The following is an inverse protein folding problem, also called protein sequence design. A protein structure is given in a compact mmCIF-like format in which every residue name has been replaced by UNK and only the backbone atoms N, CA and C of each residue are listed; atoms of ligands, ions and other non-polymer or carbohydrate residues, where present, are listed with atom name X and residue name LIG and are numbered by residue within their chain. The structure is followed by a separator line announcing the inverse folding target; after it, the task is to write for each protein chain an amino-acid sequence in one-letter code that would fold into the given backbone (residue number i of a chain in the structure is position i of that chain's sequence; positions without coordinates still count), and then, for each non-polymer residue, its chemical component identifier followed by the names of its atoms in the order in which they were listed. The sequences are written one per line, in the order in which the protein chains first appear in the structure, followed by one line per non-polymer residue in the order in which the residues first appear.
data_IF_737314226417
#
_entry.id   IF_737314226417
#
_cell.length_a   1.000
_cell.length_b   1.000
_cell.length_c   1.000
_cell.angle_alpha   90.00
_cell.angle_beta   90.00
_cell.angle_gamma   90.00
#
_symmetry.space_group_name_H-M   'P 1'
#
loop_
_entity.id
_entity.type
_entity.pdbx_description
1 polymer ?
#
# COMPACT_ATOMS: atom_id res chain seq x y z
N UNK A 1 15.35 6.31 35.88
CA UNK A 1 15.79 6.00 34.06
C UNK A 1 14.10 6.48 33.21
N UNK A 2 12.63 5.83 33.29
CA UNK A 2 12.00 6.61 32.71
C UNK A 2 11.68 7.87 32.22
N UNK A 3 12.61 9.16 33.09
CA UNK A 3 12.38 10.37 32.63
C UNK A 3 14.02 10.70 31.19
N UNK A 4 14.76 9.48 31.65
CA UNK A 4 15.94 10.19 30.86
C UNK A 4 15.55 8.97 29.40
N UNK A 5 14.70 7.71 29.18
CA UNK A 5 14.07 7.19 28.04
C UNK A 5 13.32 8.01 27.67
N UNK A 6 12.25 8.65 28.35
CA UNK A 6 11.81 9.79 27.63
C UNK A 6 12.57 11.33 26.43
N UNK A 7 13.34 11.86 27.41
CA UNK A 7 14.58 12.54 26.94
C UNK A 7 15.28 12.13 25.06
N UNK A 8 15.71 10.93 25.88
CA UNK A 8 16.40 10.45 24.76
C UNK A 8 15.48 9.99 23.41
N UNK A 9 14.25 9.56 23.62
CA UNK A 9 13.24 9.23 22.78
C UNK A 9 13.05 11.15 22.28
N UNK A 10 12.73 11.93 23.34
CA UNK A 10 12.50 13.44 23.20
C UNK A 10 13.80 13.54 21.75
N UNK A 11 15.19 13.81 21.80
CA UNK A 11 16.18 14.17 20.90
C UNK A 11 16.53 13.16 20.12
N UNK A 12 15.72 12.10 19.76
CA UNK A 12 16.44 11.29 18.35
C UNK A 12 17.72 10.45 19.09
N UNK A 13 17.63 10.64 20.51
CA UNK A 13 18.88 10.05 20.78
C UNK A 13 18.81 8.05 20.80
N UNK A 14 18.94 7.68 19.64
CA UNK A 14 19.17 6.58 19.70
C UNK A 14 20.39 5.61 20.97
N UNK A 15 21.36 6.37 20.25
CA UNK A 15 22.78 5.12 21.14
C UNK A 15 22.24 5.12 23.03
N UNK A 16 21.98 6.48 23.20
CA UNK A 16 21.34 6.51 24.81
C UNK A 16 20.63 5.61 24.40
N UNK A 17 19.29 5.38 24.45
CA UNK A 17 18.27 4.34 23.91
C UNK A 17 18.99 3.01 24.13
N UNK A 18 19.67 2.68 23.19
CA UNK A 18 20.19 1.07 23.53
C UNK A 18 20.82 0.86 24.44
N UNK A 19 21.23 2.15 25.75
CA UNK A 19 22.25 2.05 26.74
C UNK A 19 20.90 1.70 28.06
N UNK A 20 19.65 2.53 27.50
CA UNK A 20 18.77 2.51 28.90
C UNK A 20 18.17 1.23 28.92
N UNK A 21 17.65 0.54 27.64
CA UNK A 21 16.65 -0.65 27.71
C UNK A 21 17.67 -1.88 27.74
N UNK A 22 16.57 -2.85 28.40
CA UNK A 22 17.45 -4.06 28.94
C UNK A 22 17.58 -5.08 27.98
N UNK A 23 18.55 -5.96 27.99
CA UNK A 23 19.06 -6.59 26.53
C UNK A 23 17.68 -8.02 26.80
N UNK A 24 17.63 -8.16 27.77
CA UNK A 24 16.68 -9.55 27.93
C UNK A 24 15.02 -9.14 27.82
N UNK A 25 14.65 -7.87 27.69
CA UNK A 25 13.57 -7.62 28.17
C UNK A 25 12.93 -7.24 26.23
N UNK A 26 11.96 -7.73 25.91
CA UNK A 26 11.02 -6.64 24.62
C UNK A 26 10.36 -5.68 24.98
N UNK A 27 10.46 -5.26 23.49
CA UNK A 27 9.55 -3.90 23.19
C UNK A 27 8.43 -3.98 22.51
N UNK A 28 7.78 -3.42 22.78
CA UNK A 28 6.23 -3.76 21.63
C UNK A 28 6.57 -5.49 21.07
N UNK A 29 6.42 -6.49 22.31
CA UNK A 29 6.76 -7.93 22.01
C UNK A 29 7.79 -8.26 21.05
N UNK A 30 8.78 -7.50 20.22
CA UNK A 30 10.52 -7.47 19.35
C UNK A 30 11.08 -7.31 19.96
N UNK A 31 12.35 -7.70 19.77
CA UNK A 31 13.51 -8.09 20.37
C UNK A 31 13.98 -5.94 20.92
N UNK A 32 14.67 -6.04 21.82
CA UNK A 32 15.22 -4.49 21.54
C UNK A 32 16.11 -4.10 20.89
N UNK A 33 17.17 -4.83 20.08
CA UNK A 33 17.50 -4.41 18.81
C UNK A 33 16.96 -4.19 17.66
N UNK A 34 15.61 -5.05 17.16
CA UNK A 34 14.42 -4.55 16.33
C UNK A 34 13.83 -3.16 16.28
N UNK A 35 13.52 -3.11 18.03
CA UNK A 35 12.74 -1.98 18.45
C UNK A 35 13.49 -0.79 17.98
N UNK A 36 14.58 -0.67 18.63
CA UNK A 36 15.31 0.44 18.33
C UNK A 36 15.87 0.76 16.88
N UNK A 37 15.85 -0.48 16.07
CA UNK A 37 15.98 0.03 14.64
C UNK A 37 15.02 0.39 13.96
N UNK A 38 13.94 0.17 14.01
CA UNK A 38 12.61 0.36 13.48
C UNK A 38 12.30 1.59 14.10
N UNK A 39 11.71 2.22 14.85
CA UNK A 39 12.28 3.60 16.02
C UNK A 39 13.31 5.17 15.23
N UNK A 40 14.74 4.10 15.09
CA UNK A 40 15.57 4.92 14.24
C UNK A 40 14.73 5.11 13.18
N UNK A 41 14.67 4.25 12.12
CA UNK A 41 14.43 4.61 10.93
C UNK A 41 13.02 5.73 10.86
N UNK A 42 11.89 5.35 11.58
CA UNK A 42 11.28 6.85 11.68
C UNK A 42 11.91 8.16 12.24
N UNK A 43 12.98 8.52 12.74
CA UNK A 43 13.69 9.59 13.33
C UNK A 43 14.31 9.83 12.17
N UNK A 44 15.17 8.91 11.53
CA UNK A 44 15.81 9.33 10.29
C UNK A 44 14.72 9.66 9.52
N UNK A 45 13.50 9.49 9.12
CA UNK A 45 12.34 9.49 8.21
C UNK A 45 11.96 11.46 8.62
N UNK A 46 12.06 11.54 9.91
CA UNK A 46 11.61 12.78 10.20
C UNK A 46 12.59 13.97 10.31
N UNK A 47 14.08 13.59 10.16
CA UNK A 47 15.14 14.40 10.10
C UNK A 47 15.31 14.82 8.49
N UNK A 48 15.21 13.70 7.10
CA UNK A 48 14.55 14.05 6.11
C UNK A 48 14.21 15.16 5.85
N UNK A 49 12.83 15.15 6.47
CA UNK A 49 11.52 16.34 6.55
C UNK A 49 12.29 17.80 7.29
N UNK A 50 13.11 17.77 7.85
CA UNK A 50 13.18 18.76 9.04
C UNK A 50 13.40 19.19 10.74
N UNK A 51 12.36 17.38 10.46
CA UNK A 51 12.29 17.55 12.36
C UNK A 51 13.59 16.94 12.69
N UNK A 52 14.35 17.37 13.94
CA UNK A 52 15.16 16.69 14.65
C UNK A 52 15.22 16.02 15.99
N UNK A 53 14.27 17.01 16.17
CA UNK A 53 13.73 16.41 17.73
C UNK A 53 12.10 16.85 18.01
N UNK A 54 11.55 15.99 19.00
CA UNK A 54 10.06 16.24 19.55
C UNK A 54 10.70 17.62 20.51
N UNK A 55 9.57 18.73 20.53
CA UNK A 55 9.67 20.00 21.10
C UNK A 55 9.11 20.07 22.44
N UNK A 56 8.15 19.27 22.15
CA UNK A 56 7.34 19.13 23.62
C UNK A 56 6.87 17.80 23.97
N UNK A 57 6.19 17.44 25.18
CA UNK A 57 5.59 15.88 25.98
C UNK A 57 3.95 16.37 26.02
N UNK A 58 3.48 15.74 25.79
CA UNK A 58 2.08 15.92 26.18
C UNK A 58 1.57 14.62 26.70
N UNK A 59 0.30 14.95 27.62
CA UNK A 59 0.00 13.59 28.45
C UNK A 59 -1.60 13.18 27.75
N UNK A 60 -2.20 12.07 27.74
CA UNK A 60 -3.69 11.76 27.66
C UNK A 60 -3.91 10.46 27.87
N UNK A 61 -4.72 10.01 27.67
CA UNK A 61 -5.46 8.65 28.03
C UNK A 61 -5.59 7.85 26.90
N UNK A 62 -4.62 6.36 26.89
CA UNK A 62 -5.03 5.71 25.66
C UNK A 62 -6.89 5.03 25.91
N UNK A 63 -7.22 4.55 24.81
CA UNK A 63 -8.55 4.84 24.00
C UNK A 63 -9.12 3.28 23.46
N UNK A 64 -7.66 2.63 23.31
CA UNK A 64 -7.82 1.52 22.54
C UNK A 64 -6.43 0.23 22.84
N UNK A 65 -5.32 0.53 22.97
CA UNK A 65 -4.52 -0.33 23.21
C UNK A 65 -4.26 -0.77 24.77
N UNK A 66 -4.33 0.06 25.69
CA UNK A 66 -4.45 -0.28 26.83
C UNK A 66 -5.13 1.09 27.56
N UNK A 67 -6.03 0.86 27.47
CA UNK A 67 -7.60 1.25 27.50
C UNK A 67 -7.65 1.90 29.27
N UNK A 68 -7.20 3.63 29.35
CA UNK A 68 -7.84 3.96 30.43
C UNK A 68 -6.40 4.10 31.03
N UNK A 69 -5.38 3.66 30.58
CA UNK A 69 -3.89 4.14 31.14
C UNK A 69 -3.17 5.49 30.35
N UNK A 70 -2.65 6.03 31.05
CA UNK A 70 -1.71 7.01 30.62
C UNK A 70 -0.66 7.06 29.72
N UNK A 71 -0.98 7.83 28.64
CA UNK A 71 0.12 8.06 27.39
C UNK A 71 0.63 9.26 27.46
N UNK A 72 1.87 9.10 26.25
CA UNK A 72 2.60 10.48 26.22
C UNK A 72 2.38 10.39 24.75
N UNK A 73 2.47 11.65 23.78
CA UNK A 73 2.47 12.07 23.13
C UNK A 73 3.39 13.05 23.10
N UNK A 74 4.69 12.82 21.68
CA UNK A 74 5.92 13.63 21.81
C UNK A 74 5.44 14.47 20.50
N UNK A 75 5.60 15.74 20.36
CA UNK A 75 4.94 16.51 19.61
C UNK A 75 6.42 17.69 18.90
N UNK A 76 6.42 17.63 17.95
CA UNK A 76 7.60 18.95 17.34
C UNK A 76 6.83 19.93 16.65
N UNK A 77 7.08 21.28 16.66
CA UNK A 77 6.32 22.53 16.12
C UNK A 77 6.52 22.23 14.90
N UNK A 78 6.51 21.13 13.43
CA UNK A 78 6.13 20.92 12.31
C UNK A 78 5.19 20.07 12.52
N UNK A 79 4.84 19.61 13.31
CA UNK A 79 3.53 18.73 13.73
C UNK A 79 4.03 17.41 13.04
N UNK A 80 5.16 17.10 13.23
CA UNK A 80 5.50 15.49 13.46
C UNK A 80 4.96 14.64 14.96
N UNK A 81 4.92 13.94 15.19
CA UNK A 81 4.42 13.23 16.74
C UNK A 81 4.55 11.64 16.66
N UNK A 82 4.50 11.07 18.07
CA UNK A 82 4.39 9.72 18.41
C UNK A 82 4.05 9.50 19.85
N UNK A 83 3.08 8.76 19.63
CA UNK A 83 2.23 8.50 20.62
C UNK A 83 2.79 7.03 21.11
N UNK A 84 3.35 6.87 22.88
CA UNK A 84 3.66 5.81 23.42
C UNK A 84 3.15 5.71 24.79
N UNK A 85 2.88 4.51 25.02
CA UNK A 85 3.17 4.00 26.30
C UNK A 85 4.17 3.16 26.82
N UNK A 86 4.61 4.09 27.74
CA UNK A 86 5.67 3.13 28.49
C UNK A 86 5.21 2.72 29.89
N UNK A 87 5.69 1.22 29.97
CA UNK A 87 5.16 0.52 30.63
C UNK A 87 6.21 0.72 32.20
N UNK A 88 5.74 0.74 33.26
CA UNK A 88 7.09 0.82 34.33
C UNK A 88 6.27 0.12 35.54
N UNK A 89 6.80 -0.45 36.14
CA UNK A 89 6.26 -1.27 37.34
C UNK A 89 6.95 -0.12 38.89
N UNK A 90 8.03 -0.37 38.46
CA UNK A 90 9.02 0.62 39.83
C UNK A 90 9.03 1.86 39.82
N UNK A 91 8.64 2.63 38.60
CA UNK A 91 8.43 3.93 38.23
C UNK A 91 9.99 4.45 37.59
N UNK A 92 11.16 3.36 37.78
CA UNK A 92 12.22 3.36 37.31
C UNK A 92 12.45 3.21 35.85
N UNK A 93 12.28 1.57 35.31
CA UNK A 93 12.71 1.24 34.35
C UNK A 93 11.45 0.90 33.57
N UNK A 94 11.84 1.08 32.28
CA UNK A 94 10.44 0.30 31.25
C UNK A 94 10.81 -0.56 31.47
N UNK A 95 9.43 -1.50 31.42
CA UNK A 95 9.34 -3.17 31.31
C UNK A 95 8.73 -3.28 30.31
N UNK A 96 7.82 -2.35 29.05
CA UNK A 96 7.78 -2.13 28.18
C UNK A 96 7.62 -0.83 27.37
N UNK A 97 7.46 -0.47 25.87
CA UNK A 97 7.30 0.25 25.52
C UNK A 97 6.30 0.03 23.92
N UNK A 98 5.02 1.11 24.11
CA UNK A 98 4.41 0.52 22.80
C UNK A 98 3.85 1.82 22.16
N UNK A 99 3.49 1.67 21.03
CA UNK A 99 3.04 2.89 20.17
C UNK A 99 1.46 2.78 20.77
N UNK A 100 0.81 3.49 20.78
CA UNK A 100 -0.58 3.83 21.43
C UNK A 100 -1.34 4.44 19.69
N UNK A 101 -2.00 3.92 19.59
CA UNK A 101 -3.12 3.84 18.56
C UNK A 101 -4.12 4.78 18.06
N UNK A 102 -4.57 4.92 19.90
CA UNK A 102 -5.63 6.03 19.72
C UNK A 102 -5.21 6.97 21.28
N UNK A 103 -4.54 7.68 21.03
CA UNK A 103 -4.28 8.51 22.50
C UNK A 103 -5.37 9.66 22.35
N UNK A 104 -5.69 9.99 23.41
CA UNK A 104 -6.98 11.69 23.60
C UNK A 104 -6.13 11.92 24.73
N UNK A 105 -5.32 13.02 23.94
CA UNK A 105 -4.70 13.73 24.97
C UNK A 105 -5.66 15.13 25.83
N UNK A 106 -5.16 15.40 27.00
CA UNK A 106 -5.55 16.48 27.68
C UNK A 106 -5.81 17.84 27.26
N UNK A 107 -5.27 17.88 26.28
CA UNK A 107 -5.18 19.47 25.12
C UNK A 107 -5.17 18.92 23.75
N UNK A 108 -5.66 19.91 23.28
CA UNK A 108 -6.16 19.28 21.18
C UNK A 108 -4.72 19.98 20.81
N UNK A 109 -4.63 18.98 20.02
CA UNK A 109 -2.84 19.16 19.68
C UNK A 109 -3.06 19.08 17.84
N UNK A 110 -2.28 19.47 17.30
CA UNK A 110 -2.32 19.43 15.85
C UNK A 110 -0.99 18.72 15.13
N UNK A 111 -1.67 17.44 15.29
CA UNK A 111 -0.91 16.34 14.86
C UNK A 111 -0.97 16.14 13.39
N UNK A 112 0.00 16.11 12.46
CA UNK A 112 0.13 16.48 11.10
C UNK A 112 1.07 14.99 10.73
N UNK A 113 1.89 14.66 11.24
CA UNK A 113 2.71 13.87 10.82
C UNK A 113 3.05 12.33 11.77
N UNK A 114 2.46 11.32 11.39
CA UNK A 114 2.44 10.18 12.41
C UNK A 114 3.51 9.43 12.15
N UNK A 115 4.38 9.33 12.97
CA UNK A 115 6.04 8.65 13.45
C UNK A 115 5.55 7.23 13.96
N UNK A 116 4.34 6.91 14.51
CA UNK A 116 3.64 5.74 14.71
C UNK A 116 4.18 4.52 13.66
N UNK A 117 4.61 3.17 14.45
CA UNK A 117 5.09 2.28 13.62
C UNK A 117 4.95 0.62 14.52
N UNK A 118 4.53 -0.29 13.51
CA UNK A 118 3.90 -1.80 14.12
C UNK A 118 5.00 -2.82 13.80
N UNK A 119 4.54 -3.76 14.49
CA UNK A 119 5.88 -5.16 13.67
C UNK A 119 4.66 -6.13 13.36
N UNK A 120 4.96 -7.13 12.27
CA UNK A 120 4.33 -8.21 11.74
C UNK A 120 4.42 -9.60 13.16
N UNK A 121 3.10 -10.16 13.28
CA UNK A 121 3.36 -11.25 14.19
C UNK A 121 4.22 -12.23 14.30
N UNK A 122 5.24 -12.41 12.88
CA UNK A 122 6.28 -13.09 12.60
C UNK A 122 7.45 -12.25 13.15
N UNK A 123 7.36 -11.32 13.41
CA UNK A 123 8.80 -10.33 13.90
C UNK A 123 8.93 -10.79 15.58
N UNK A 124 7.66 -11.00 16.43
CA UNK A 124 7.49 -10.79 18.03
C UNK A 124 8.36 -12.24 18.35
N UNK A 125 8.66 -11.65 19.31
CA UNK A 125 10.01 -12.35 20.62
C UNK A 125 9.55 -14.11 20.56
N UNK A 126 8.47 -13.59 20.87
CA UNK A 126 7.52 -15.42 21.17
C UNK A 126 6.92 -15.91 20.24
N UNK A 127 6.89 -15.87 18.89
CA UNK A 127 6.65 -15.92 17.66
C UNK A 127 7.14 -17.70 17.57
N UNK A 128 6.27 -18.64 16.96
CA UNK A 128 6.80 -19.90 16.63
C UNK A 128 6.14 -20.32 15.18
N UNK A 129 6.89 -20.53 13.97
CA UNK A 129 6.37 -20.59 13.44
C UNK A 129 5.94 -22.04 13.11
N UNK A 130 5.22 -22.37 12.13
CA UNK A 130 4.12 -23.49 12.01
C UNK A 130 5.08 -24.37 10.64
N UNK A 131 4.58 -25.47 10.13
CA UNK A 131 5.15 -25.86 9.37
C UNK A 131 4.66 -24.74 7.88
N UNK A 132 3.19 -24.51 7.89
CA UNK A 132 2.82 -23.16 6.62
C UNK A 132 3.73 -22.70 6.22
N UNK A 133 3.54 -21.70 7.64
CA UNK A 133 4.77 -20.41 7.46
C UNK A 133 5.96 -20.59 6.78
N UNK A 134 6.61 -22.23 7.15
CA UNK A 134 8.04 -22.39 6.85
C UNK A 134 7.89 -22.55 5.45
N UNK A 135 7.25 -23.01 5.00
CA UNK A 135 6.99 -23.58 3.34
C UNK A 135 6.55 -22.03 2.72
N UNK A 136 5.47 -21.41 2.92
CA UNK A 136 5.42 -20.15 2.29
C UNK A 136 6.95 -19.46 2.59
N UNK A 137 7.57 -18.90 3.69
CA UNK A 137 8.83 -18.28 3.94
C UNK A 137 9.82 -18.86 2.58
N UNK A 138 9.52 -20.22 2.81
CA UNK A 138 10.79 -20.79 1.64
C UNK A 138 10.71 -20.17 0.21
N UNK A 139 9.62 -20.66 -0.04
CA UNK A 139 8.88 -20.19 -1.26
C UNK A 139 9.07 -18.47 -1.87
N UNK A 140 8.81 -18.02 -0.87
CA UNK A 140 8.77 -16.32 -0.47
C UNK A 140 10.15 -15.84 -1.52
N UNK A 141 11.48 -16.39 -0.39
CA UNK A 141 12.87 -16.41 -0.39
C UNK A 141 13.12 -17.31 -1.82
N UNK A 142 12.67 -18.00 -2.22
CA UNK A 142 13.26 -18.70 -3.54
C UNK A 142 12.34 -17.88 -4.52
N UNK A 143 11.52 -17.22 -4.60
CA UNK A 143 10.86 -16.19 -5.65
C UNK A 143 11.38 -15.06 -6.03
N UNK A 144 11.83 -14.56 -4.48
CA UNK A 144 12.62 -13.10 -4.48
C UNK A 144 14.34 -13.26 -4.63
N UNK A 145 14.59 -14.38 -4.79
CA UNK A 145 16.26 -14.91 -5.72
C UNK A 145 16.45 -15.05 -6.85
N UNK A 146 14.92 -16.02 -7.35
CA UNK A 146 14.74 -16.24 -8.76
C UNK A 146 14.50 -14.96 -9.54
N UNK A 147 13.61 -13.91 -9.23
CA UNK A 147 13.53 -12.75 -9.82
C UNK A 147 14.52 -11.75 -9.73
N UNK A 148 15.30 -11.78 -8.55
CA UNK A 148 16.12 -11.27 -8.57
C UNK A 148 17.55 -11.39 -10.01
N UNK A 149 17.36 -12.96 -10.07
CA UNK A 149 18.34 -13.45 -11.42
C UNK A 149 17.92 -13.06 -12.98
N UNK A 150 16.37 -12.81 -12.97
CA UNK A 150 15.56 -12.35 -14.62
C UNK A 150 16.93 -11.52 -14.88
N UNK A 151 17.12 -11.80 -15.61
CA UNK A 151 17.94 -11.05 -17.08
C UNK A 151 17.29 -10.93 -18.16
N UNK A 152 17.81 -9.67 -19.29
CA UNK A 152 17.22 -10.30 -20.55
C UNK A 152 15.83 -9.57 -21.22
N UNK A 153 14.95 -10.32 -22.33
CA UNK A 153 14.28 -9.82 -23.04
C UNK A 153 13.34 -11.79 -22.71
N UNK A 154 12.59 -11.28 -22.09
CA UNK A 154 11.35 -12.28 -21.55
C UNK A 154 10.26 -12.48 -22.31
N UNK A 155 9.58 -13.61 -23.18
CA UNK A 155 8.54 -13.76 -23.18
C UNK A 155 7.48 -13.85 -22.42
N UNK A 156 6.24 -12.66 -22.48
CA UNK A 156 4.83 -12.87 -21.97
C UNK A 156 4.74 -14.43 -21.18
N UNK A 157 4.20 -14.92 -22.50
CA UNK A 157 4.05 -16.62 -21.72
C UNK A 157 4.64 -17.35 -21.39
N UNK A 158 6.09 -17.41 -21.24
CA UNK A 158 7.52 -18.28 -21.03
C UNK A 158 7.21 -17.98 -19.80
N UNK A 159 7.30 -16.27 -19.26
CA UNK A 159 7.46 -15.82 -17.61
C UNK A 159 6.04 -16.28 -16.79
N UNK A 160 5.08 -16.61 -17.19
CA UNK A 160 3.70 -16.87 -16.91
C UNK A 160 3.77 -18.40 -16.66
N UNK A 161 4.47 -19.28 -17.31
CA UNK A 161 4.59 -20.93 -17.45
C UNK A 161 5.64 -20.82 -16.52
N UNK A 162 6.62 -20.28 -16.53
CA UNK A 162 7.54 -20.37 -15.23
C UNK A 162 7.20 -20.13 -13.78
N UNK A 163 6.70 -18.98 -13.89
CA UNK A 163 5.78 -18.25 -12.43
C UNK A 163 4.82 -19.34 -11.81
N UNK A 164 3.80 -20.18 -13.06
CA UNK A 164 3.03 -20.96 -12.09
C UNK A 164 3.31 -22.35 -11.80
N UNK A 165 4.39 -22.60 -12.87
CA UNK A 165 5.36 -24.12 -12.82
C UNK A 165 6.26 -23.99 -11.60
N UNK A 166 6.53 -22.84 -10.98
CA UNK A 166 7.47 -23.22 -9.99
C UNK A 166 6.47 -22.36 -8.79
N UNK A 167 5.76 -21.61 -8.78
CA UNK A 167 5.08 -20.31 -7.48
C UNK A 167 3.26 -20.59 -7.30
N UNK A 168 2.89 -21.53 -8.13
CA UNK A 168 1.76 -21.80 -8.49
C UNK A 168 1.17 -21.82 -6.24
N UNK A 169 1.84 -22.76 -5.77
CA UNK A 169 1.71 -22.73 -4.50
C UNK A 169 1.06 -21.77 -3.70
N UNK A 170 2.70 -20.66 -3.64
CA UNK A 170 2.40 -19.46 -2.80
C UNK A 170 1.50 -18.47 -3.40
N UNK A 171 1.13 -19.05 -5.01
CA UNK A 171 0.51 -18.05 -5.95
C UNK A 171 -0.73 -18.06 -4.96
N UNK A 172 -1.04 -19.26 -4.98
CA UNK A 172 -2.61 -19.54 -4.35
C UNK A 172 -2.66 -19.45 -3.00
N UNK A 173 -1.99 -19.55 -1.79
CA UNK A 173 -2.17 -19.54 -0.61
C UNK A 173 -2.32 -18.00 -0.57
N UNK A 174 -1.36 -17.09 -0.88
CA UNK A 174 -1.22 -16.01 -0.78
C UNK A 174 -2.77 -15.25 -0.99
N UNK A 175 -3.36 -15.27 -2.37
CA UNK A 175 -4.45 -14.94 -2.72
C UNK A 175 -5.44 -15.27 -2.39
N UNK A 176 -5.67 -16.33 -1.09
CA UNK A 176 -6.27 -16.68 -0.45
C UNK A 176 -6.76 -16.47 0.85
N UNK A 177 -5.85 -15.85 1.26
CA UNK A 177 -5.38 -15.06 2.30
C UNK A 177 -6.55 -13.79 2.51
N UNK A 178 -6.76 -13.84 3.84
CA UNK A 178 -7.67 -12.45 3.77
C UNK A 178 -6.65 -11.06 4.03
N UNK A 179 -6.69 -9.66 3.40
CA UNK A 179 -5.48 -8.66 3.55
C UNK A 179 -5.40 -8.32 5.11
N UNK A 180 -6.36 -8.10 5.81
CA UNK A 180 -5.66 -8.08 7.12
C UNK A 180 -4.67 -9.04 7.76
N UNK A 181 -5.05 -10.68 7.21
CA UNK A 181 -3.66 -11.55 7.53
C UNK A 181 -2.73 -11.71 6.76
N UNK A 182 -2.77 -11.07 6.18
CA UNK A 182 -1.45 -10.69 4.83
C UNK A 182 -0.68 -9.53 5.37
N UNK A 183 -1.35 -8.41 5.76
CA UNK A 183 -0.79 -7.14 6.86
C UNK A 183 -0.42 -7.80 8.16
N UNK A 184 -0.94 -9.12 8.62
CA UNK A 184 -0.81 -9.26 10.31
C UNK A 184 0.81 -9.89 9.86
N UNK A 185 1.35 -10.38 9.39
CA UNK A 185 2.68 -10.61 9.03
C UNK A 185 3.68 -10.58 8.03
N UNK A 186 5.04 -10.06 8.29
CA UNK A 186 5.86 -9.33 7.70
C UNK A 186 5.98 -9.98 6.65
N UNK A 187 6.38 -11.14 6.82
CA UNK A 187 6.66 -12.59 5.38
C UNK A 187 5.34 -12.42 4.24
N UNK A 188 4.26 -12.35 5.25
CA UNK A 188 3.05 -12.66 4.01
C UNK A 188 2.55 -11.38 3.52
N UNK A 189 2.79 -9.73 4.00
CA UNK A 189 3.10 -8.81 3.97
C UNK A 189 3.96 -8.98 2.51
N UNK A 190 5.20 -9.17 2.52
CA UNK A 190 5.71 -9.19 1.19
C UNK A 190 6.22 -10.31 0.50
N UNK A 191 5.42 -11.43 0.85
CA UNK A 191 4.94 -12.08 -0.56
C UNK A 191 3.72 -11.73 -1.74
N UNK A 192 3.14 -11.11 -0.59
CA UNK A 192 1.98 -10.92 -1.24
C UNK A 192 1.89 -9.57 -2.18
N UNK A 193 3.26 -8.29 -1.87
CA UNK A 193 3.41 -7.62 -2.82
C UNK A 193 4.36 -8.10 -3.91
N UNK A 194 5.05 -8.77 -3.55
CA UNK A 194 5.94 -9.81 -4.50
C UNK A 194 5.19 -10.65 -5.99
N UNK A 195 4.67 -11.24 -5.20
CA UNK A 195 3.48 -12.12 -6.45
C UNK A 195 2.71 -11.05 -7.32
N UNK A 196 1.78 -10.12 -6.52
CA UNK A 196 1.23 -9.06 -7.04
C UNK A 196 1.75 -8.36 -8.07
N UNK A 197 3.37 -7.75 -7.92
CA UNK A 197 3.55 -7.34 -8.81
C UNK A 197 4.02 -8.22 -10.16
N UNK A 198 4.75 -9.35 -9.93
CA UNK A 198 4.51 -10.43 -11.17
C UNK A 198 3.10 -10.67 -11.70
N UNK A 199 2.28 -11.25 -10.96
CA UNK A 199 1.10 -11.39 -11.37
C UNK A 199 0.53 -10.37 -12.33
N UNK A 200 0.27 -8.69 -11.78
CA UNK A 200 0.02 -8.28 -12.68
C UNK A 200 0.30 -8.33 -14.17
N UNK A 201 1.84 -8.38 -14.46
CA UNK A 201 1.72 -8.74 -15.89
C UNK A 201 1.28 -9.28 -16.81
N UNK A 202 0.79 -10.52 -16.13
CA UNK A 202 -0.17 -11.46 -16.77
C UNK A 202 -1.75 -11.15 -16.97
N UNK A 203 -1.98 -10.19 -16.54
CA UNK A 203 -2.73 -9.06 -17.46
C UNK A 203 -2.98 -9.45 -18.87
N UNK A 204 -1.89 -8.56 -19.20
CA UNK A 204 -2.11 -9.04 -20.79
C UNK A 204 -2.37 -9.91 -21.47
N UNK A 205 -2.23 -11.27 -20.73
CA UNK A 205 -2.60 -12.44 -21.59
C UNK A 205 -4.22 -12.74 -20.90
N UNK A 206 -4.77 -12.32 -19.82
CA UNK A 206 -5.72 -12.63 -19.05
C UNK A 206 -6.75 -11.34 -20.08
N UNK A 207 -6.59 -10.60 -20.63
CA UNK A 207 -7.32 -9.82 -20.92
C UNK A 207 -7.39 -10.32 -22.63
N UNK A 208 -6.60 -10.42 -23.07
CA UNK A 208 -6.66 -11.25 -24.65
C UNK A 208 -8.72 -11.11 -25.48
N UNK A 209 -9.10 -12.14 -25.04
CA UNK A 209 -10.02 -12.26 -25.70
C UNK A 209 -11.15 -11.09 -25.27
N UNK A 210 -11.07 -10.62 -24.42
CA UNK A 210 -11.92 -8.93 -24.10
C UNK A 210 -11.58 -8.16 -25.24
N UNK A 211 -10.19 -7.80 -24.77
CA UNK A 211 -9.48 -6.88 -25.16
C UNK A 211 -9.78 -6.59 -26.90
N UNK A 212 -9.89 -8.07 -27.72
CA UNK A 212 -9.85 -8.35 -29.25
C UNK A 212 -11.18 -7.87 -29.39
N UNK A 213 -12.59 -8.30 -28.55
CA UNK A 213 -14.25 -8.19 -28.82
C UNK A 213 -14.15 -6.64 -28.04
N UNK A 214 -13.51 -6.28 -27.85
CA UNK A 214 -14.20 -4.84 -27.27
C UNK A 214 -13.26 -3.80 -28.02
N UNK A 215 -12.36 -3.87 -28.31
CA UNK A 215 -11.80 -2.70 -29.67
C UNK A 215 -12.38 -2.94 -31.09
N UNK A 216 -13.24 -3.81 -31.44
CA UNK A 216 -14.26 -3.71 -32.30
C UNK A 216 -15.25 -3.11 -31.91
N UNK A 217 -15.86 -3.48 -30.62
CA UNK A 217 -16.97 -2.65 -30.10
C UNK A 217 -16.69 -1.27 -29.82
N UNK A 218 -15.30 -0.63 -29.86
CA UNK A 218 -15.06 0.83 -29.44
C UNK A 218 -15.15 1.33 -30.63
N UNK A 219 -14.88 0.87 -31.88
CA UNK A 219 -14.81 1.15 -33.14
C UNK A 219 -16.71 2.03 -33.83
N UNK A 220 -17.80 0.98 -33.40
CA UNK A 220 -19.08 1.45 -33.31
C UNK A 220 -19.56 2.44 -32.31
N UNK A 221 -18.55 3.49 -31.66
CA UNK A 221 -18.85 3.88 -30.58
C UNK A 221 -19.04 5.46 -30.72
N UNK A 222 -19.73 5.84 -31.82
CA UNK A 222 -19.69 7.35 -32.06
C UNK A 222 -20.13 8.07 -31.17
N UNK A 223 -21.38 8.14 -30.23
CA UNK A 223 -22.29 9.25 -29.22
C UNK A 223 -21.16 8.82 -27.98
N UNK A 224 -21.45 10.01 -27.17
CA UNK A 224 -20.60 9.92 -25.93
C UNK A 224 -20.99 8.73 -25.22
N UNK A 225 -22.60 8.45 -25.23
CA UNK A 225 -23.76 7.56 -24.50
C UNK A 225 -23.12 6.26 -24.44
N UNK A 226 -22.63 5.55 -26.11
CA UNK A 226 -21.97 4.61 -26.17
C UNK A 226 -20.84 4.18 -25.54
N UNK A 227 -20.03 5.61 -25.85
CA UNK A 227 -18.72 5.17 -25.32
C UNK A 227 -18.77 5.32 -23.54
N UNK A 228 -19.42 6.15 -23.06
CA UNK A 228 -19.72 5.70 -21.85
C UNK A 228 -20.21 3.98 -21.18
N UNK A 229 -21.35 3.98 -22.12
CA UNK A 229 -21.88 2.28 -21.69
C UNK A 229 -20.49 1.39 -22.09
N UNK A 230 -19.57 2.07 -23.35
CA UNK A 230 -18.28 0.67 -23.41
C UNK A 230 -17.03 0.76 -22.12
N UNK A 231 -17.18 2.09 -21.74
CA UNK A 231 -16.70 2.03 -20.46
C UNK A 231 -16.58 1.26 -19.67
N UNK A 232 -18.13 1.98 -19.10
CA UNK A 232 -18.57 0.60 -17.67
C UNK A 232 -18.16 -0.93 -17.93
N UNK A 233 -18.69 -0.89 -19.03
CA UNK A 233 -19.11 -2.69 -19.22
C UNK A 233 -17.07 -3.51 -19.58
N UNK A 234 -16.29 -2.56 -19.70
CA UNK A 234 -14.74 -3.02 -19.82
C UNK A 234 -14.23 -2.64 -18.16
N UNK A 235 -14.52 -1.55 -17.46
CA UNK A 235 -13.96 -0.95 -16.12
C UNK A 235 -13.17 -2.31 -15.51
N UNK A 236 -13.32 -3.69 -15.44
CA UNK A 236 -12.21 -4.32 -14.69
C UNK A 236 -11.23 -4.36 -15.04
N UNK A 237 -10.93 -3.42 -16.28
CA UNK A 237 -9.21 -3.72 -16.83
C UNK A 237 -8.87 -2.25 -16.56
N UNK A 238 -9.71 -1.15 -16.14
CA UNK A 238 -9.64 0.33 -16.01
C UNK A 238 -8.05 0.19 -15.07
N UNK A 239 -6.90 1.12 -15.55
CA UNK A 239 -5.25 1.15 -14.88
C UNK A 239 -5.08 0.13 -15.27
N UNK A 240 -5.15 -0.33 -16.88
CA UNK A 240 -4.49 -1.87 -16.88
C UNK A 240 -2.95 -1.11 -17.60
N UNK A 241 -2.63 -0.01 -18.04
CA UNK A 241 -1.36 0.39 -18.20
C UNK A 241 -0.73 1.20 -17.28
N UNK A 242 -1.13 1.39 -16.32
CA UNK A 242 -0.85 2.24 -15.12
C UNK A 242 0.94 2.37 -14.80
N UNK A 243 1.06 1.43 -14.54
CA UNK A 243 3.34 0.95 -14.35
C UNK A 243 3.83 0.57 -15.38
N UNK A 244 3.29 0.51 -16.82
CA UNK A 244 4.05 -0.12 -17.76
C UNK A 244 4.91 1.38 -18.51
N UNK A 245 6.29 1.25 -18.47
CA UNK A 245 7.02 2.39 -18.72
C UNK A 245 7.11 1.80 -20.07
N UNK A 246 6.44 2.45 -21.02
CA UNK A 246 6.32 2.20 -22.64
C UNK A 246 6.81 3.13 -23.17
N UNK A 247 8.32 2.42 -24.00
CA UNK A 247 9.27 3.09 -24.98
C UNK A 247 8.63 3.99 -26.02
N UNK A 248 8.91 4.29 -26.50
CA UNK A 248 8.28 5.78 -27.83
C UNK A 248 7.66 4.41 -28.85
N UNK A 249 8.76 3.55 -29.04
CA UNK A 249 8.83 2.69 -29.94
C UNK A 249 7.99 1.10 -29.12
N UNK A 250 7.45 1.24 -28.52
CA UNK A 250 6.96 -0.26 -28.14
C UNK A 250 5.71 -0.69 -29.31
N UNK A 251 5.40 -0.27 -29.62
CA UNK A 251 3.89 -0.52 -31.24
C UNK A 251 5.24 -1.56 -32.18
N UNK A 252 6.29 -1.38 -32.50
CA UNK A 252 7.28 -1.52 -33.58
C UNK A 252 8.27 -2.73 -32.89
N UNK A 253 8.58 -2.90 -31.33
CA UNK A 253 9.48 -3.55 -30.93
C UNK A 253 8.70 -4.14 -29.96
N UNK A 254 7.24 -4.58 -29.53
CA UNK A 254 6.61 -4.88 -28.69
C UNK A 254 7.64 -5.68 -27.48
N UNK A 255 8.14 -4.98 -26.61
CA UNK A 255 9.01 -4.89 -25.25
C UNK A 255 8.51 -3.89 -24.67
N UNK A 256 7.97 -3.73 -23.45
CA UNK A 256 8.19 -3.19 -22.32
C UNK A 256 9.02 -3.30 -21.33
N UNK A 257 9.45 -2.29 -20.56
CA UNK A 257 10.08 -2.34 -19.49
C UNK A 257 9.60 -2.26 -18.16
N UNK A 258 9.57 -3.49 -17.02
CA UNK A 258 9.42 -3.32 -16.14
C UNK A 258 9.78 -3.49 -14.96
N UNK A 259 9.66 -2.22 -13.84
CA UNK A 259 10.67 -1.98 -12.84
C UNK A 259 9.35 -1.54 -11.84
N UNK A 260 10.30 -2.52 -10.79
CA UNK A 260 9.64 -2.66 -9.45
C UNK A 260 10.39 -3.32 -8.62
N UNK A 261 11.15 -2.52 -7.89
CA UNK A 261 12.23 -2.87 -6.85
C UNK A 261 11.56 -4.31 -5.99
N UNK A 262 11.84 -5.54 -6.04
CA UNK A 262 13.22 -6.02 -6.63
C UNK A 262 12.72 -6.38 -7.89
N UNK A 263 12.07 -6.10 -8.89
CA UNK A 263 11.94 -6.40 -10.22
C UNK A 263 12.18 -5.29 -11.31
N UNK A 264 13.51 -6.36 -12.33
CA UNK A 264 13.45 -5.24 -13.30
C UNK A 264 13.73 -6.10 -14.37
N UNK A 265 13.57 -6.12 -15.53
CA UNK A 265 13.58 -7.32 -17.08
C UNK A 265 12.78 -6.53 -18.10
N UNK A 266 12.86 -6.65 -19.46
CA UNK A 266 12.11 -6.39 -20.54
C UNK A 266 11.48 -7.62 -20.60
N UNK A 267 10.40 -7.36 -20.59
CA UNK A 267 8.90 -8.36 -21.32
C UNK A 267 8.55 -8.03 -22.51
N UNK A 268 8.70 -8.86 -23.66
CA UNK A 268 8.37 -8.89 -24.82
C UNK A 268 7.07 -9.64 -24.54
N UNK A 269 5.98 -8.62 -25.34
CA UNK A 269 4.70 -8.77 -25.15
C UNK A 269 4.06 -8.86 -27.02
N UNK A 270 4.95 -9.61 -27.59
CA UNK A 270 4.84 -9.73 -28.94
C UNK A 270 3.12 -10.62 -28.96
N UNK A 271 2.33 -10.28 -29.78
CA UNK A 271 1.15 -10.88 -29.83
C UNK A 271 0.31 -10.80 -28.92
N UNK A 272 0.47 -9.39 -27.84
CA UNK A 272 -0.59 -8.64 -27.30
C UNK A 272 -0.38 -7.03 -27.04
N UNK A 273 -0.27 -6.61 -28.09
CA UNK A 273 1.03 -4.92 -28.21
C UNK A 273 -0.98 -4.58 -28.35
N UNK A 274 -2.26 -5.28 -28.72
CA UNK A 274 -3.73 -4.91 -29.56
C UNK A 274 -4.20 -5.21 -28.05
N UNK A 275 -3.64 -5.86 -26.73
CA UNK A 275 -4.16 -5.85 -25.49
C UNK A 275 -4.22 -4.01 -24.94
N UNK A 276 -2.74 -3.86 -25.15
CA UNK A 276 -2.13 -2.98 -24.40
C UNK A 276 -2.99 -1.41 -25.10
N UNK A 277 -2.99 -1.68 -26.49
CA UNK A 277 -4.27 -0.75 -27.11
C UNK A 277 -5.30 -0.32 -26.39
N UNK A 278 -6.21 -1.80 -26.22
CA UNK A 278 -6.97 -1.51 -25.59
C UNK A 278 -7.35 -1.14 -24.42
N UNK A 279 -6.13 -1.32 -23.36
CA UNK A 279 -6.03 -0.33 -21.92
C UNK A 279 -5.53 0.94 -22.02
N UNK A 280 -4.98 1.36 -23.14
CA UNK A 280 -4.90 2.67 -23.15
C UNK A 280 -5.82 3.58 -23.92
N UNK A 281 -6.46 2.47 -24.67
CA UNK A 281 -8.35 3.38 -24.63
C UNK A 281 -9.04 3.69 -23.57
N UNK A 282 -8.88 2.42 -23.06
CA UNK A 282 -9.66 2.83 -22.09
C UNK A 282 -9.37 3.68 -20.80
N UNK A 283 -8.11 3.61 -20.42
CA UNK A 283 -7.74 4.68 -19.26
C UNK A 283 -8.22 6.51 -19.73
N UNK A 284 -7.44 6.61 -21.34
CA UNK A 284 -8.11 7.58 -21.76
C UNK A 284 -9.31 8.36 -21.83
N UNK A 285 -10.18 7.38 -22.18
CA UNK A 285 -11.44 7.29 -22.07
C UNK A 285 -11.89 8.07 -20.63
N UNK A 286 -11.53 7.12 -19.81
CA UNK A 286 -11.84 7.38 -18.40
C UNK A 286 -11.51 8.54 -18.38
N UNK A 287 -10.04 8.94 -18.33
CA UNK A 287 -9.55 10.37 -17.90
C UNK A 287 -10.19 12.05 -18.28
N UNK A 288 -10.43 11.46 -19.95
CA UNK A 288 -11.37 12.51 -21.01
C UNK A 288 -12.89 12.79 -19.87
N UNK A 289 -13.14 11.36 -19.42
CA UNK A 289 -14.72 11.44 -19.26
C UNK A 289 -14.27 12.55 -17.66
N UNK A 290 -13.60 11.66 -17.10
CA UNK A 290 -12.88 12.47 -15.47
C UNK A 290 -13.03 13.90 -15.83
N UNK A 291 -11.96 14.16 -16.48
CA UNK A 291 -11.79 15.74 -16.56
C UNK A 291 -13.03 16.74 -17.06
N UNK A 292 -13.83 15.79 -18.01
CA UNK A 292 -14.72 17.03 -18.78
C UNK A 292 -16.32 16.76 -17.50
N UNK A 293 -16.38 15.63 -16.76
CA UNK A 293 -17.53 16.12 -15.24
C UNK A 293 -16.42 16.32 -13.93
N UNK A 294 -15.57 16.86 -14.14
CA UNK A 294 -15.15 17.50 -12.81
C UNK A 294 -16.01 18.26 -12.12
N UNK A 295 -16.13 17.65 -10.41
CA UNK A 295 -17.12 18.45 -10.08
C UNK A 295 -17.14 20.15 -9.80
N UNK A 296 -18.07 20.37 -10.03
CA UNK A 296 -17.97 22.31 -9.72
C UNK A 296 -17.82 22.78 -8.21
N UNK A 297 -17.62 23.56 -8.01
CA UNK A 297 -17.49 24.26 -6.33
C UNK A 297 -18.75 24.12 -5.69
N UNK A 298 -19.54 24.83 -6.33
CA UNK A 298 -21.32 24.18 -6.04
C UNK A 298 -21.55 23.02 -5.79
N UNK A 299 -21.37 21.63 -6.08
CA UNK A 299 -20.69 20.21 -5.90
C UNK A 299 -20.74 20.60 -4.41
N UNK A 300 -19.71 20.57 -4.26
CA UNK A 300 -18.87 20.61 -2.92
C UNK A 300 -19.85 21.57 -1.80
N UNK A 301 -20.30 22.58 -2.24
CA UNK A 301 -20.89 23.46 -0.86
C UNK A 301 -22.50 22.97 -0.68
N UNK A 302 -22.89 22.33 -2.22
CA UNK A 302 -24.02 21.05 -1.53
C UNK A 302 -24.05 19.66 -0.46
N UNK A 303 -22.96 19.39 -0.43
CA UNK A 303 -22.53 18.35 -0.15
C UNK A 303 -22.61 18.71 1.74
N UNK A 304 -23.51 17.63 2.55
CA UNK A 304 -23.20 17.84 4.56
C UNK A 304 -22.01 17.90 4.54
N UNK A 305 -20.72 17.09 3.83
CA UNK A 305 -19.65 16.95 4.51
C UNK A 305 -18.76 18.05 4.03
N UNK A 306 -19.36 18.98 3.11
CA UNK A 306 -18.42 19.60 1.85
C UNK A 306 -17.75 18.67 1.02
N UNK A 307 -17.57 17.31 1.13
CA UNK A 307 -16.78 16.49 0.44
C UNK A 307 -17.60 15.53 -0.70
N UNK A 308 -16.82 14.92 -1.76
CA UNK A 308 -17.53 14.26 -2.97
C UNK A 308 -17.10 13.19 -3.44
N UNK A 309 -17.07 12.34 -3.55
CA UNK A 309 -16.80 10.90 -3.77
C UNK A 309 -15.74 11.33 -5.50
N UNK A 310 -14.77 10.66 -5.53
CA UNK A 310 -14.08 10.76 -6.81
C UNK A 310 -14.23 9.88 -7.86
N UNK A 311 -15.59 9.50 -8.19
CA UNK A 311 -15.48 8.35 -9.32
C UNK A 311 -16.34 8.66 -10.32
N UNK A 312 -16.21 8.42 -11.85
CA UNK A 312 -16.92 9.00 -12.84
C UNK A 312 -18.47 8.77 -12.80
N UNK A 313 -18.31 7.56 -12.30
CA UNK A 313 -20.34 7.50 -11.23
C UNK A 313 -20.85 8.57 -10.87
N UNK A 314 -19.83 9.25 -9.90
CA UNK A 314 -20.64 10.43 -8.76
C UNK A 314 -20.66 11.74 -9.79
N UNK A 315 -19.59 11.28 -10.47
CA UNK A 315 -19.33 13.00 -11.49
C UNK A 315 -20.42 12.76 -12.34
N UNK A 316 -20.98 11.66 -13.26
CA UNK A 316 -21.71 11.87 -14.05
C UNK A 316 -23.49 11.78 -13.31
N UNK A 317 -23.65 11.60 -12.19
CA UNK A 317 -24.45 11.69 -10.91
C UNK A 317 -24.71 13.66 -10.81
N UNK A 318 -23.43 14.09 -10.47
CA UNK A 318 -23.58 15.29 -9.81
C UNK A 318 -23.76 16.50 -11.37
N UNK A 319 -23.21 16.11 -12.59
CA UNK A 319 -23.88 17.05 -13.62
C UNK A 319 -25.49 16.26 -14.28
N UNK A 320 -25.80 15.15 -13.51
CA UNK A 320 -27.33 14.62 -14.07
C UNK A 320 -26.93 14.18 -15.44
N UNK A 321 -25.91 13.42 -15.95
CA UNK A 321 -25.60 12.67 -17.06
C UNK A 321 -25.53 11.28 -16.94
N UNK A 322 -25.93 11.22 -17.85
CA UNK A 322 -25.88 9.33 -18.74
C UNK A 322 -26.84 8.42 -17.42
N UNK A 323 -27.57 9.03 -16.65
CA UNK A 323 -28.03 8.35 -15.23
C UNK A 323 -28.78 6.80 -15.77
N UNK A 324 -29.37 7.19 -17.23
CA UNK A 324 -29.66 5.31 -17.16
C UNK A 324 -28.79 4.40 -17.24
N UNK A 325 -27.46 4.98 -18.02
CA UNK A 325 -26.00 4.36 -18.12
C UNK A 325 -25.53 3.80 -16.81
N UNK A 326 -25.54 4.86 -16.09
CA UNK A 326 -24.86 4.62 -14.46
C UNK A 326 -25.63 3.26 -13.84
N UNK A 327 -26.74 3.88 -14.17
CA UNK A 327 -27.87 2.95 -12.93
C UNK A 327 -27.94 1.39 -13.75
N UNK A 328 -27.50 1.14 -14.88
CA UNK A 328 -27.36 -0.27 -15.39
C UNK A 328 -25.58 -1.00 -15.58
N UNK A 329 -25.08 -0.09 -15.60
CA UNK A 329 -23.23 -0.76 -15.77
C UNK A 329 -22.57 -0.07 -14.75
N UNK A 330 -23.12 0.82 -14.02
CA UNK A 330 -21.96 1.72 -13.10
C UNK A 330 -21.68 0.40 -11.76
N UNK A 331 -20.83 0.28 -11.05
CA UNK A 331 -20.44 -0.60 -9.83
C UNK A 331 -21.99 -0.61 -8.51
N UNK A 332 -22.71 -1.77 -8.79
CA UNK A 332 -23.38 -2.18 -7.48
C UNK A 332 -22.45 -2.16 -6.68
N UNK A 333 -23.12 -0.90 -5.27
CA UNK A 333 -22.38 -1.21 -3.89
C UNK A 333 -22.32 0.49 -3.08
N UNK A 334 -22.73 1.30 -4.10
CA UNK A 334 -22.94 2.30 -4.01
C UNK A 334 -24.28 3.31 -3.67
#
# INVERSE_FOLDING_TARGET
MKKQITEAIKNFDIDKLETLLDDNKSYQDVSKALFIKTLNKKFKSAKKDGCNSFDDIFFGICTSCNKGCEAMTFLSNSGHYLDLFIESKDGETADDIYVCNKLTNFIDLEKSVDLGFSFGVDEKYDFKPDAEFLILKEQYELLLTEVSKLDGIIKLDDLNDWYFNNFEYLSKTINSLDPFECLAYDVYNKAANLTSQIERVFKLSKAATQASESLIDYQFCISEKQKVIWFFQNQKYHYGAIYDKLSDDWRTNSTINYELDPISFILDISGYEYVLDYFIILDNLYDELMEKYKPLPEHFGASESGSIEYSLENYLRLHNKHLDVVKEYGRKGY
#
